data_IF_088183178341
#
_entry.id   IF_088183178341
#
_cell.length_a   1.000
_cell.length_b   1.000
_cell.length_c   1.000
_cell.angle_alpha   90.00
_cell.angle_beta   90.00
_cell.angle_gamma   90.00
#
_symmetry.space_group_name_H-M   'P 1'
#
loop_
_entity.id
_entity.type
_entity.pdbx_description
1 polymer ?
#
# COMPACT_ATOMS: atom_id res chain seq x y z
N UNK A 1 -12.79 60.34 28.56
CA UNK A 1 -13.25 59.49 28.38
C UNK A 1 -12.07 58.40 28.01
N UNK A 2 -11.95 57.48 28.67
CA UNK A 2 -10.39 56.08 28.78
C UNK A 2 -11.00 55.84 27.60
N UNK A 3 -9.51 55.21 26.93
CA UNK A 3 -9.75 54.06 25.77
C UNK A 3 -10.21 52.44 26.46
N UNK A 4 -10.78 52.08 26.20
CA UNK A 4 -10.82 50.92 26.15
C UNK A 4 -9.40 50.05 25.55
N UNK A 5 -9.17 48.90 26.43
CA UNK A 5 -7.92 47.96 25.80
C UNK A 5 -8.32 47.05 24.99
N UNK A 6 -7.70 47.22 23.19
CA UNK A 6 -8.03 46.24 22.50
C UNK A 6 -7.87 44.72 23.28
N UNK A 7 -8.93 43.87 23.37
CA UNK A 7 -8.71 42.06 23.97
C UNK A 7 -8.44 41.93 22.33
N UNK A 8 -7.05 41.60 22.64
CA UNK A 8 -6.12 40.41 21.53
C UNK A 8 -7.18 38.78 21.52
N UNK A 9 -8.21 38.80 20.89
CA UNK A 9 -9.00 37.24 20.47
C UNK A 9 -7.51 36.27 20.61
N UNK A 10 -7.41 35.09 21.15
CA UNK A 10 -6.23 34.00 21.17
C UNK A 10 -6.39 33.63 19.86
N UNK A 11 -5.73 33.31 18.93
CA UNK A 11 -5.54 33.06 17.89
C UNK A 11 -6.65 31.30 18.43
N UNK A 12 -7.11 30.93 17.46
CA UNK A 12 -7.93 29.46 17.67
C UNK A 12 -6.73 28.56 16.73
N UNK A 13 -6.23 27.41 17.69
CA UNK A 13 -5.49 26.44 16.96
C UNK A 13 -6.03 25.66 15.55
N UNK A 14 -5.24 26.04 15.02
CA UNK A 14 -5.57 24.98 13.30
C UNK A 14 -5.65 23.72 14.04
N UNK A 15 -7.14 22.99 13.76
CA UNK A 15 -7.70 22.00 14.12
C UNK A 15 -7.33 20.80 13.48
N UNK A 16 -6.42 21.05 12.32
CA UNK A 16 -5.25 20.03 11.69
C UNK A 16 -3.86 19.82 11.76
N UNK A 17 -3.76 20.80 13.39
CA UNK A 17 -2.63 20.40 13.47
C UNK A 17 -2.58 19.30 14.56
N UNK A 18 -2.41 18.52 14.30
CA UNK A 18 -2.19 17.20 15.63
C UNK A 18 -0.83 17.76 16.31
N UNK A 19 -0.94 17.92 17.38
CA UNK A 19 0.21 17.44 18.56
C UNK A 19 1.67 16.95 17.73
N UNK A 20 2.89 17.68 17.73
CA UNK A 20 3.96 16.45 17.15
C UNK A 20 4.08 15.35 17.76
N UNK A 21 3.20 15.20 19.54
CA UNK A 21 4.06 14.20 20.12
C UNK A 21 3.28 13.02 19.97
N UNK A 22 1.93 13.37 18.92
CA UNK A 22 0.97 11.84 18.71
C UNK A 22 1.17 11.22 17.44
N UNK A 23 1.68 11.92 16.36
CA UNK A 23 3.02 11.73 15.28
C UNK A 23 4.26 10.87 15.84
N UNK A 24 4.81 11.26 16.76
CA UNK A 24 6.29 10.70 16.95
C UNK A 24 6.04 9.45 17.65
N UNK A 25 4.77 9.35 18.53
CA UNK A 25 4.30 7.81 19.54
C UNK A 25 3.59 6.57 18.26
N UNK A 26 3.14 6.86 17.53
CA UNK A 26 3.20 6.37 16.51
C UNK A 26 4.26 5.64 15.21
N UNK A 27 5.49 6.40 15.04
CA UNK A 27 5.94 5.52 14.08
C UNK A 27 6.87 4.59 15.46
N UNK A 28 6.51 4.86 16.98
CA UNK A 28 7.60 3.22 17.24
C UNK A 28 7.07 2.12 17.72
N UNK A 29 5.71 1.83 17.79
CA UNK A 29 5.31 0.69 18.10
C UNK A 29 4.25 -0.10 17.41
N UNK A 30 4.01 -0.18 15.99
CA UNK A 30 3.04 -1.24 15.14
C UNK A 30 3.65 -2.00 14.10
N UNK A 31 4.12 -3.13 15.01
CA UNK A 31 4.90 -4.57 14.52
C UNK A 31 4.32 -4.71 12.65
N UNK A 32 2.70 -4.82 12.92
CA UNK A 32 2.32 -4.92 11.78
C UNK A 32 2.40 -3.92 10.63
N UNK A 33 2.79 -2.95 10.92
CA UNK A 33 3.08 -1.65 9.73
C UNK A 33 4.72 -2.25 9.51
N UNK A 34 5.61 -2.23 10.33
CA UNK A 34 6.99 -2.82 9.86
C UNK A 34 6.61 -3.78 9.15
N UNK A 35 6.01 -4.76 9.53
CA UNK A 35 6.10 -6.59 8.80
C UNK A 35 5.72 -6.47 7.05
N UNK A 36 5.14 -5.06 7.13
CA UNK A 36 3.94 -4.97 5.82
C UNK A 36 4.93 -4.13 4.65
N UNK A 37 5.76 -3.27 5.05
CA UNK A 37 6.93 -2.24 4.78
C UNK A 37 8.48 -3.29 4.63
N UNK A 38 8.54 -3.84 5.38
CA UNK A 38 10.15 -5.03 5.12
C UNK A 38 9.02 -6.02 4.07
N UNK A 39 8.15 -6.32 3.92
CA UNK A 39 7.31 -7.77 3.53
C UNK A 39 7.40 -7.22 1.67
N UNK A 40 7.20 -5.93 1.53
CA UNK A 40 6.90 -5.79 0.11
C UNK A 40 7.61 -4.47 -0.10
N UNK A 41 8.69 -3.96 0.67
CA UNK A 41 10.24 -3.44 0.10
C UNK A 41 10.66 -4.66 -1.06
N UNK A 42 10.33 -5.93 -0.74
CA UNK A 42 11.28 -6.48 -1.77
C UNK A 42 10.32 -6.84 -3.01
N UNK A 43 11.11 -6.42 -3.92
CA UNK A 43 10.42 -6.56 -5.52
C UNK A 43 9.27 -7.63 -5.58
N UNK A 44 10.11 -8.56 -5.61
CA UNK A 44 9.34 -10.16 -6.18
C UNK A 44 8.29 -10.45 -5.44
N UNK A 45 8.24 -10.12 -4.36
CA UNK A 45 6.74 -10.52 -3.56
C UNK A 45 5.60 -9.68 -3.51
N UNK A 46 6.36 -7.76 -4.38
CA UNK A 46 5.17 -6.84 -4.55
C UNK A 46 4.80 -7.49 -6.47
N UNK A 47 5.82 -7.81 -6.94
CA UNK A 47 5.35 -8.26 -8.01
C UNK A 47 4.42 -9.69 -8.32
N UNK A 48 4.52 -10.11 -7.04
CA UNK A 48 3.82 -11.30 -7.28
C UNK A 48 2.08 -11.02 -6.52
N UNK A 49 2.25 -9.97 -5.40
CA UNK A 49 0.85 -9.13 -5.23
C UNK A 49 0.44 -8.53 -6.06
N UNK A 50 0.93 -7.82 -7.07
CA UNK A 50 0.18 -7.31 -8.18
C UNK A 50 -0.06 -7.79 -9.29
N UNK A 51 0.45 -8.95 -9.35
CA UNK A 51 -0.33 -10.42 -10.42
C UNK A 51 -1.84 -10.72 -10.12
N UNK A 52 -1.71 -11.04 -8.39
CA UNK A 52 -2.89 -11.75 -8.21
C UNK A 52 -4.00 -10.66 -7.83
N UNK A 53 -3.69 -10.13 -7.19
CA UNK A 53 -4.42 -9.04 -6.75
C UNK A 53 -4.69 -7.53 -7.27
N UNK A 54 -4.01 -7.51 -8.37
CA UNK A 54 -4.75 -5.84 -9.33
C UNK A 54 -6.13 -7.12 -9.89
N UNK A 55 -7.13 -5.72 -10.44
CA UNK A 55 -8.29 -6.04 -11.45
C UNK A 55 -7.34 -6.56 -12.23
N UNK A 56 -7.73 -7.60 -13.34
CA UNK A 56 -7.06 -8.26 -14.53
C UNK A 56 -6.87 -7.83 -15.45
N UNK A 57 -8.08 -6.60 -15.94
CA UNK A 57 -7.83 -5.32 -16.69
C UNK A 57 -6.82 -4.47 -16.75
N UNK A 58 -6.35 -4.36 -15.47
CA UNK A 58 -5.33 -3.53 -15.44
C UNK A 58 -3.94 -3.74 -15.33
N UNK A 59 -3.76 -4.95 -14.24
CA UNK A 59 -2.55 -5.96 -14.52
C UNK A 59 -2.03 -6.37 -15.88
N UNK A 60 -3.14 -6.68 -16.58
CA UNK A 60 -2.94 -6.95 -18.31
C UNK A 60 -2.34 -5.79 -19.23
N UNK A 61 -2.67 -5.04 -18.62
CA UNK A 61 -1.60 -3.49 -19.69
C UNK A 61 -0.11 -3.11 -18.54
N UNK A 62 0.34 -3.79 -17.44
CA UNK A 62 1.30 -3.36 -17.09
C UNK A 62 2.59 -4.52 -17.55
N UNK A 63 3.73 -3.86 -17.18
CA UNK A 63 4.94 -5.10 -17.64
C UNK A 63 5.22 -5.23 -16.38
N UNK A 64 5.03 -6.05 -15.32
CA UNK A 64 5.29 -5.59 -13.32
C UNK A 64 6.70 -6.64 -13.73
N UNK A 65 7.37 -7.16 -14.97
CA UNK A 65 8.94 -7.47 -14.78
C UNK A 65 9.44 -6.42 -14.07
N UNK A 66 8.84 -4.55 -15.08
CA UNK A 66 10.11 -3.51 -14.58
C UNK A 66 9.52 -2.67 -13.24
N UNK A 67 8.61 -3.81 -12.19
CA UNK A 67 8.54 -3.14 -11.14
C UNK A 67 9.41 -2.37 -10.29
N UNK A 68 9.34 -1.01 -9.92
CA UNK A 68 10.90 -0.57 -9.00
C UNK A 68 10.10 0.60 -8.13
N UNK A 69 10.31 0.00 -6.88
CA UNK A 69 10.35 1.07 -5.29
C UNK A 69 10.75 2.01 -5.66
N UNK A 70 9.73 3.24 -5.37
CA UNK A 70 10.44 4.72 -5.09
C UNK A 70 10.54 4.58 -4.41
N UNK A 71 12.42 5.15 -3.28
CA UNK A 71 12.55 5.54 -2.49
C UNK A 71 11.74 6.86 -1.83
N UNK A 72 11.49 7.29 -0.53
CA UNK A 72 10.86 8.24 -0.30
C UNK A 72 11.91 9.65 -0.10
N UNK A 73 13.31 9.16 -0.01
CA UNK A 73 13.79 10.66 -0.73
C UNK A 73 13.90 11.21 -1.37
N UNK A 74 12.93 11.51 -2.39
CA UNK A 74 12.92 12.73 -3.54
C UNK A 74 11.54 13.37 -2.84
N UNK A 75 11.30 13.31 -2.01
CA UNK A 75 9.74 13.56 -1.44
C UNK A 75 9.98 14.64 -0.25
N UNK A 76 9.42 16.09 -0.43
CA UNK A 76 9.32 16.61 0.76
C UNK A 76 9.39 16.53 2.16
N UNK A 77 10.17 16.97 2.71
CA UNK A 77 10.44 16.57 4.11
C UNK A 77 9.10 16.77 4.99
N UNK A 78 7.96 17.13 4.63
CA UNK A 78 6.37 16.72 4.80
C UNK A 78 5.60 15.63 4.36
N UNK A 79 6.00 15.13 3.31
CA UNK A 79 6.25 13.50 2.81
C UNK A 79 6.31 12.33 3.35
N UNK A 80 8.18 12.78 4.00
CA UNK A 80 8.93 11.88 4.82
C UNK A 80 8.16 11.57 5.90
N UNK A 81 7.50 12.22 6.30
CA UNK A 81 6.88 11.56 7.79
C UNK A 81 5.70 11.43 7.99
N UNK A 82 4.43 11.22 6.34
CA UNK A 82 3.27 10.88 6.51
C UNK A 82 2.68 10.37 5.86
N UNK A 83 3.32 10.14 4.34
CA UNK A 83 2.77 9.82 3.23
C UNK A 83 2.83 8.60 2.29
N UNK A 84 2.05 8.05 2.34
CA UNK A 84 2.50 6.32 1.53
C UNK A 84 3.41 5.14 1.74
N UNK A 85 2.19 4.18 2.24
CA UNK A 85 3.56 2.96 2.55
C UNK A 85 4.20 2.67 1.80
N UNK A 86 3.93 2.24 0.10
CA UNK A 86 4.98 1.98 -0.75
C UNK A 86 4.22 2.38 -2.00
N UNK A 87 5.28 3.09 -3.14
CA UNK A 87 4.93 3.49 -4.11
C UNK A 87 6.04 3.15 -5.55
N UNK A 88 5.16 2.73 -6.10
CA UNK A 88 5.60 1.62 -7.13
C UNK A 88 5.90 2.13 -8.56
N UNK A 89 6.85 2.54 -9.66
CA UNK A 89 6.93 2.79 -10.99
C UNK A 89 6.39 1.16 -11.78
N UNK A 90 6.13 0.93 -12.90
CA UNK A 90 6.10 -0.01 -13.91
C UNK A 90 5.91 0.28 -15.01
N UNK A 91 6.29 -0.12 -15.75
CA UNK A 91 6.15 0.23 -17.34
C UNK A 91 4.67 -0.09 -17.83
N UNK A 92 4.26 0.49 -19.01
CA UNK A 92 3.07 -0.38 -19.77
C UNK A 92 3.31 -1.37 -21.04
N UNK A 93 2.64 -2.35 -20.99
CA UNK A 93 2.79 -3.78 -22.01
C UNK A 93 3.41 -2.60 -23.42
N UNK A 94 2.44 -2.22 -24.01
CA UNK A 94 1.95 -1.71 -24.80
C UNK A 94 2.75 -0.09 -25.58
N UNK A 95 3.62 0.74 -24.69
CA UNK A 95 3.67 1.99 -24.81
C UNK A 95 4.65 2.40 -24.52
N UNK A 96 5.95 1.96 -25.56
CA UNK A 96 7.52 2.36 -24.84
C UNK A 96 7.91 2.49 -23.98
N UNK A 97 8.59 3.48 -22.81
CA UNK A 97 8.96 3.56 -21.89
C UNK A 97 7.71 4.40 -21.00
N UNK A 98 6.74 4.54 -21.28
CA UNK A 98 5.61 5.03 -20.86
C UNK A 98 5.36 4.12 -19.28
N UNK A 99 5.36 4.97 -18.49
CA UNK A 99 5.22 4.04 -16.85
C UNK A 99 3.82 4.88 -16.64
N UNK A 100 2.87 4.41 -15.18
CA UNK A 100 2.36 4.35 -14.13
C UNK A 100 2.67 4.11 -13.27
N UNK A 101 1.96 5.12 -11.80
CA UNK A 101 2.28 4.22 -10.48
C UNK A 101 1.48 3.35 -10.03
N UNK A 102 1.91 2.44 -9.13
CA UNK A 102 1.20 1.83 -8.42
C UNK A 102 1.50 2.39 -6.69
N UNK A 103 0.17 2.56 -6.02
CA UNK A 103 0.35 3.34 -4.51
C UNK A 103 -0.19 2.18 -3.73
N UNK A 104 0.78 1.73 -2.95
CA UNK A 104 0.12 0.63 -2.00
C UNK A 104 -0.02 1.10 -0.32
N UNK A 105 -1.27 0.99 0.15
CA UNK A 105 -1.92 1.45 1.50
C UNK A 105 -2.12 0.32 1.99
N UNK A 106 -1.30 0.81 3.70
CA UNK A 106 -1.55 -0.66 4.57
C UNK A 106 -2.85 0.05 6.07
N UNK A 107 -3.85 -0.90 6.30
CA UNK A 107 -4.68 -0.52 7.29
C UNK A 107 -5.14 -1.45 7.89
N UNK A 108 -5.04 -1.24 9.42
CA UNK A 108 -5.53 -2.27 10.20
C UNK A 108 -7.41 -1.69 10.90
N UNK A 109 -7.56 -0.81 10.94
CA UNK A 109 -8.85 -0.37 10.86
C UNK A 109 -9.43 0.54 9.83
N UNK A 110 -10.76 0.34 9.76
CA UNK A 110 -11.76 1.31 8.59
C UNK A 110 -11.21 2.62 8.51
N UNK A 111 -10.38 3.30 8.95
CA UNK A 111 -10.74 4.82 9.04
C UNK A 111 -11.19 5.44 7.77
N UNK A 112 -12.00 6.60 8.17
CA UNK A 112 -13.00 6.73 7.34
C UNK A 112 -12.72 7.77 6.66
N UNK A 113 -10.91 8.59 6.59
CA UNK A 113 -10.22 9.63 6.17
C UNK A 113 -9.46 8.76 4.96
N UNK A 114 -9.37 7.74 4.78
CA UNK A 114 -8.78 7.04 3.60
C UNK A 114 -9.33 7.47 2.47
N UNK A 115 -9.96 8.15 1.92
CA UNK A 115 -10.34 8.49 0.25
C UNK A 115 -9.57 10.08 0.43
N UNK A 116 -9.46 10.71 1.17
CA UNK A 116 -9.26 12.14 1.39
C UNK A 116 -7.43 12.57 1.13
N UNK A 117 -6.89 10.83 2.36
CA UNK A 117 -5.69 10.72 2.34
C UNK A 117 -4.79 10.31 1.13
N UNK A 118 -5.86 9.45 0.47
CA UNK A 118 -4.95 9.02 -1.47
C UNK A 118 -5.29 10.26 -1.66
N UNK A 119 -6.33 10.91 -2.05
CA UNK A 119 -6.52 12.37 -2.66
C UNK A 119 -5.24 12.89 -2.07
N UNK A 120 -4.53 13.05 -1.66
CA UNK A 120 -3.21 14.08 -0.73
C UNK A 120 -2.34 13.30 -1.24
N UNK A 121 -2.36 11.93 -1.70
CA UNK A 121 -1.04 11.41 -2.17
C UNK A 121 -0.96 11.44 -3.51
N UNK A 122 -1.87 11.28 -4.35
CA UNK A 122 -2.22 11.31 -5.44
C UNK A 122 -1.43 13.03 -5.92
N UNK A 123 -2.05 13.79 -5.33
CA UNK A 123 -1.72 15.25 -5.79
C UNK A 123 -0.21 15.27 -5.36
N UNK A 124 0.63 14.98 -4.47
CA UNK A 124 1.81 15.13 -4.20
C UNK A 124 2.55 13.92 -5.12
N UNK A 125 2.16 12.80 -5.82
CA UNK A 125 2.80 12.10 -6.74
C UNK A 125 2.98 13.18 -7.82
N UNK A 126 1.79 14.05 -8.24
CA UNK A 126 1.89 14.58 -9.68
C UNK A 126 2.10 15.82 -9.55
N UNK A 127 2.75 16.50 -8.15
CA UNK A 127 3.71 17.70 -7.97
C UNK A 127 5.12 17.44 -8.46
N UNK A 128 5.43 16.27 -7.88
CA UNK A 128 6.50 15.46 -8.59
C UNK A 128 6.92 15.21 -9.59
N UNK A 129 5.87 14.77 -10.67
CA UNK A 129 5.85 14.91 -11.99
C UNK A 129 6.14 16.16 -12.62
N UNK A 130 4.85 16.94 -12.09
CA UNK A 130 5.06 18.58 -12.80
C UNK A 130 6.47 19.39 -12.47
N UNK A 131 6.80 19.05 -11.17
CA UNK A 131 8.56 19.68 -11.10
C UNK A 131 9.30 19.21 -12.18
N UNK A 132 9.29 17.60 -12.53
CA UNK A 132 10.47 17.06 -13.30
C UNK A 132 9.65 17.39 -14.74
N UNK A 133 9.07 18.48 -15.02
CA UNK A 133 8.43 19.02 -16.36
C UNK A 133 7.34 17.75 -17.41
N UNK A 134 7.41 16.74 -16.26
CA UNK A 134 6.40 15.67 -16.57
C UNK A 134 4.71 15.43 -16.68
N UNK A 135 4.27 15.11 -17.63
CA UNK A 135 2.52 14.90 -17.59
C UNK A 135 2.10 14.32 -16.14
N UNK A 136 1.08 14.58 -16.08
CA UNK A 136 0.24 13.87 -15.16
C UNK A 136 0.09 12.34 -15.10
N UNK A 137 0.93 11.41 -14.83
CA UNK A 137 0.86 9.99 -14.59
C UNK A 137 -0.27 9.41 -14.24
N UNK A 138 -1.10 8.60 -14.87
CA UNK A 138 -1.71 7.38 -14.09
C UNK A 138 -1.44 7.08 -12.84
N UNK A 139 -2.06 6.58 -11.71
CA UNK A 139 -1.59 6.36 -10.63
C UNK A 139 -3.17 5.09 -9.96
N UNK A 140 -2.81 4.19 -10.02
CA UNK A 140 -3.70 2.93 -8.91
C UNK A 140 -3.33 2.95 -7.33
N UNK A 141 -3.95 3.01 -6.99
CA UNK A 141 -4.06 3.10 -5.45
C UNK A 141 -4.91 1.89 -5.18
N UNK A 142 -4.09 1.05 -4.44
CA UNK A 142 -4.42 -0.30 -3.54
C UNK A 142 -4.28 0.00 -2.26
N UNK A 143 -5.18 -0.23 -1.66
CA UNK A 143 -5.57 -0.42 0.37
C UNK A 143 -5.19 -1.88 0.75
N UNK A 144 -4.52 -2.35 1.35
CA UNK A 144 -4.54 -3.78 1.65
C UNK A 144 -4.85 -3.39 3.04
N UNK A 145 -6.38 -4.39 3.48
CA UNK A 145 -6.79 -3.93 4.72
C UNK A 145 -7.01 -5.77 5.60
N UNK A 146 -6.33 -5.49 6.62
CA UNK A 146 -6.33 -6.98 7.88
C UNK A 146 -7.04 -6.58 9.14
N UNK A 147 -8.10 -5.75 9.15
CA UNK A 147 -8.40 -5.63 10.16
C UNK A 147 -9.41 -6.15 11.36
N UNK A 148 -9.40 -6.41 12.01
CA UNK A 148 -11.38 -7.13 12.69
C UNK A 148 -12.46 -6.83 12.14
N UNK A 149 -12.76 -5.62 12.15
CA UNK A 149 -13.84 -4.55 11.67
C UNK A 149 -14.15 -4.87 9.87
N UNK A 150 -15.77 -4.98 9.66
CA UNK A 150 -16.19 -4.59 8.27
C UNK A 150 -15.51 -3.42 7.76
N UNK A 151 -15.15 -3.37 6.81
CA UNK A 151 -14.57 -2.36 6.01
C UNK A 151 -15.72 -1.68 5.46
N UNK A 152 -15.72 -0.21 5.73
CA UNK A 152 -17.22 0.29 5.55
C UNK A 152 -16.92 1.65 4.72
N UNK A 153 -15.33 2.07 4.63
CA UNK A 153 -15.21 3.24 4.04
C UNK A 153 -15.13 3.38 2.65
N UNK A 154 -15.96 4.16 1.88
CA UNK A 154 -16.18 4.02 0.08
C UNK A 154 -14.86 4.27 -0.25
N UNK A 155 -14.99 3.34 -1.84
CA UNK A 155 -14.02 2.92 -2.67
C UNK A 155 -13.70 3.92 -3.63
N UNK A 156 -14.93 4.79 -3.79
CA UNK A 156 -14.53 6.11 -4.92
C UNK A 156 -15.04 7.54 -4.24
N UNK A 157 -14.17 8.14 -4.27
CA UNK A 157 -13.67 9.62 -3.86
C UNK A 157 -15.18 10.36 -3.60
N UNK A 158 -15.91 9.96 -5.13
CA UNK A 158 -17.22 10.54 -4.97
C UNK A 158 -18.04 10.23 -4.45
N UNK A 159 -17.85 9.17 -3.07
CA UNK A 159 -18.86 8.79 -2.22
C UNK A 159 -18.52 9.49 -1.25
N UNK A 160 -17.86 10.24 -0.86
CA UNK A 160 -17.32 10.83 0.60
C UNK A 160 -18.26 12.15 0.24
N UNK A 161 -19.07 12.74 -1.07
CA UNK A 161 -19.86 14.02 -1.18
C UNK A 161 -21.20 13.80 -0.64
N UNK A 162 -21.96 14.97 -0.46
CA UNK A 162 -22.95 15.18 -0.03
C UNK A 162 -23.81 15.94 -0.79
N UNK A 163 -24.24 15.45 -1.89
CA UNK A 163 -25.33 16.84 -2.23
C UNK A 163 -25.90 16.83 -3.61
N UNK A 164 -26.68 17.65 -4.15
CA UNK A 164 -27.87 17.22 -5.01
C UNK A 164 -27.02 16.49 -6.28
N UNK A 165 -27.74 15.82 -6.63
CA UNK A 165 -26.80 15.31 -8.33
C UNK A 165 -26.72 15.95 -9.33
N UNK A 166 -27.11 17.11 -9.28
CA UNK A 166 -26.94 18.27 -10.22
C UNK A 166 -25.31 18.67 -10.09
N UNK A 167 -24.60 18.67 -8.58
CA UNK A 167 -23.63 18.91 -8.89
C UNK A 167 -22.35 18.41 -8.84
N UNK A 168 -22.45 16.55 -9.61
CA UNK A 168 -21.71 15.72 -9.09
C UNK A 168 -20.89 15.63 -10.25
N UNK A 169 -20.70 16.77 -11.63
CA UNK A 169 -20.17 16.48 -12.66
C UNK A 169 -18.85 17.63 -11.78
N UNK A 170 -19.02 18.41 -10.83
CA UNK A 170 -17.85 19.08 -10.41
C UNK A 170 -17.30 18.46 -8.89
N UNK A 171 -17.89 17.16 -8.45
CA UNK A 171 -16.93 16.15 -7.73
C UNK A 171 -16.14 15.98 -8.36
N UNK A 172 -14.68 16.17 -7.57
CA UNK A 172 -13.69 15.20 -7.95
C UNK A 172 -13.59 13.96 -7.69
N UNK A 173 -13.30 12.92 -8.76
CA UNK A 173 -13.62 11.75 -8.20
C UNK A 173 -12.24 10.73 -8.84
N UNK A 174 -11.74 9.62 -7.65
CA UNK A 174 -11.04 8.45 -8.61
C UNK A 174 -11.33 7.47 -7.82
N UNK A 175 -10.81 6.06 -7.53
CA UNK A 175 -11.43 4.83 -7.10
C UNK A 175 -9.97 4.20 -6.85
N UNK A 176 -10.41 3.91 -5.60
CA UNK A 176 -8.87 2.92 -5.41
C UNK A 176 -9.56 1.41 -5.23
N UNK A 177 -8.37 0.33 -5.36
CA UNK A 177 -9.02 -1.13 -4.93
C UNK A 177 -8.23 -1.41 -3.74
N UNK A 178 -9.65 -2.23 -2.57
CA UNK A 178 -9.26 -3.25 -1.69
C UNK A 178 -9.19 -4.65 -1.61
N UNK A 179 -7.86 -4.31 -1.00
CA UNK A 179 -7.28 -5.91 -0.87
C UNK A 179 -7.72 -6.23 0.88
N UNK A 180 -9.05 -6.67 0.94
CA UNK A 180 -9.71 -7.02 2.21
C UNK A 180 -9.03 -8.66 2.98
N UNK A 181 -7.74 -9.06 3.67
CA UNK A 181 -7.41 -9.79 3.81
C UNK A 181 -8.24 -10.89 5.22
N UNK A 182 -9.20 -9.44 5.84
CA UNK A 182 -10.07 -10.45 6.83
C UNK A 182 -11.22 -11.47 6.41
N UNK A 183 -11.51 -10.78 4.89
CA UNK A 183 -12.65 -11.38 4.33
C UNK A 183 -12.33 -12.48 3.14
N UNK A 184 -10.89 -12.72 2.80
CA UNK A 184 -10.06 -13.94 2.21
C UNK A 184 -10.65 -15.50 2.88
N UNK A 185 -10.87 -16.31 2.21
CA UNK A 185 -10.58 -17.90 2.91
C UNK A 185 -8.91 -17.89 2.68
N UNK A 186 -8.45 -19.01 3.27
CA UNK A 186 -7.40 -19.33 2.96
C UNK A 186 -6.64 -19.87 1.68
N UNK A 187 -8.16 -20.39 0.98
CA UNK A 187 -7.84 -20.66 -0.49
C UNK A 187 -7.86 -19.67 -1.04
N UNK A 188 -8.24 -18.52 -0.83
CA UNK A 188 -8.42 -17.57 -2.00
C UNK A 188 -7.32 -16.71 -1.80
N UNK A 189 -6.30 -16.91 -0.46
CA UNK A 189 -4.95 -16.18 -0.69
C UNK A 189 -3.67 -17.40 -1.66
N UNK A 190 -3.87 -16.07 -2.99
CA UNK A 190 -3.25 -16.87 -3.52
C UNK A 190 -1.68 -16.02 -4.13
N UNK A 191 -0.59 -16.81 -4.88
CA UNK A 191 0.96 -16.17 -5.10
C UNK A 191 1.91 -17.38 -4.73
N UNK A 192 3.37 -16.93 -4.90
CA UNK A 192 4.17 -18.11 -4.20
C UNK A 192 4.17 -17.87 -2.71
N UNK A 193 4.58 -18.99 -2.38
CA UNK A 193 4.76 -19.56 -0.82
C UNK A 193 4.72 -18.60 -0.13
N UNK A 194 6.33 -17.33 -0.49
CA UNK A 194 6.38 -16.37 0.38
C UNK A 194 5.22 -15.42 0.76
N UNK A 195 4.76 -15.40 -0.59
CA UNK A 195 3.58 -14.21 -0.53
C UNK A 195 2.45 -14.91 0.41
N UNK A 196 2.24 -15.98 0.14
CA UNK A 196 0.72 -16.36 0.72
C UNK A 196 0.73 -16.42 2.19
N UNK A 197 2.36 -16.93 2.98
CA UNK A 197 2.92 -16.84 4.18
C UNK A 197 2.76 -15.54 4.89
N UNK A 198 3.50 -14.18 4.29
CA UNK A 198 3.42 -12.88 4.34
C UNK A 198 1.59 -12.65 4.20
N UNK A 199 0.83 -12.92 3.64
CA UNK A 199 -0.54 -12.28 3.99
C UNK A 199 -1.70 -13.22 4.75
N UNK A 200 -1.15 -14.41 4.79
CA UNK A 200 -1.47 -15.15 6.05
C UNK A 200 -1.24 -14.74 7.58
N UNK A 201 -0.10 -13.96 7.56
CA UNK A 201 0.80 -13.34 8.71
C UNK A 201 -0.24 -12.37 9.21
N UNK A 202 -0.13 -11.66 8.26
CA UNK A 202 -0.69 -9.99 8.41
C UNK A 202 -2.28 -10.18 8.54
N UNK A 203 -2.92 -11.28 7.65
CA UNK A 203 -4.56 -11.45 8.21
C UNK A 203 -4.96 -11.87 9.86
N UNK A 204 -3.83 -12.76 10.40
CA UNK A 204 -4.28 -13.26 11.71
C UNK A 204 -3.49 -12.65 12.95
N UNK A 205 -2.70 -11.33 12.10
CA UNK A 205 -2.30 -11.02 13.52
C UNK A 205 -2.37 -9.86 14.56
N UNK A 206 -3.32 -9.74 14.14
CA UNK A 206 -4.65 -9.04 15.06
C UNK A 206 -5.77 -10.36 15.63
N UNK A 207 -5.61 -11.34 15.26
CA UNK A 207 -6.61 -12.32 15.60
C UNK A 207 -6.47 -13.36 16.66
N UNK A 208 -7.39 -12.83 17.98
CA UNK A 208 -6.74 -13.69 19.25
C UNK A 208 -6.99 -15.21 18.94
N UNK A 209 -7.29 -15.86 18.04
CA UNK A 209 -7.34 -17.45 17.79
C UNK A 209 -6.11 -17.46 16.37
N UNK A 210 -5.18 -16.38 16.14
CA UNK A 210 -3.80 -16.87 15.76
C UNK A 210 -3.09 -17.90 15.58
N UNK A 211 -3.34 -18.94 17.37
CA UNK A 211 -2.32 -19.97 17.66
C UNK A 211 -3.43 -21.01 16.88
N UNK A 212 -4.69 -20.73 16.45
CA UNK A 212 -5.03 -22.46 15.84
C UNK A 212 -4.36 -21.71 14.08
N UNK A 213 -4.56 -20.61 14.08
CA UNK A 213 -3.27 -20.67 12.64
C UNK A 213 -2.14 -21.32 12.35
N UNK A 214 -1.01 -21.05 13.07
CA UNK A 214 -0.16 -20.92 13.70
C UNK A 214 0.62 -22.51 12.44
N UNK A 215 -0.23 -23.58 12.73
CA UNK A 215 -0.09 -25.08 12.29
C UNK A 215 -0.06 -25.54 10.61
N UNK A 216 -1.17 -24.07 9.78
CA UNK A 216 -1.08 -24.02 8.48
C UNK A 216 0.19 -23.46 8.00
N UNK A 217 0.52 -22.23 9.14
CA UNK A 217 1.27 -20.96 8.41
C UNK A 217 2.65 -21.56 8.83
N UNK A 218 2.66 -22.54 9.62
CA UNK A 218 4.57 -23.15 9.47
C UNK A 218 4.39 -24.30 8.40
N UNK A 219 3.37 -25.07 8.79
CA UNK A 219 3.52 -25.57 7.36
C UNK A 219 3.91 -25.66 5.78
N UNK A 220 3.44 -24.07 5.57
CA UNK A 220 3.93 -23.61 4.02
C UNK A 220 5.59 -22.91 4.27
N UNK A 221 5.94 -22.76 5.72
CA UNK A 221 7.10 -22.80 5.91
C UNK A 221 8.34 -23.85 5.70
N UNK A 222 7.68 -24.71 5.89
CA UNK A 222 8.40 -25.84 5.61
C UNK A 222 8.16 -26.51 4.22
N UNK A 223 7.15 -26.12 3.43
CA UNK A 223 7.08 -26.60 2.42
C UNK A 223 8.01 -25.44 1.51
N UNK A 224 8.33 -24.09 2.06
CA UNK A 224 9.18 -23.51 1.63
C UNK A 224 10.60 -23.58 1.47
N UNK A 225 11.35 -24.43 2.70
CA UNK A 225 12.45 -24.98 3.04
C UNK A 225 13.02 -26.06 2.17
N UNK A 226 11.69 -26.92 2.53
CA UNK A 226 11.84 -28.34 1.09
C UNK A 226 11.87 -27.84 -0.16
N UNK A 227 11.22 -26.89 -0.74
CA UNK A 227 11.74 -26.39 -2.21
C UNK A 227 12.85 -25.59 -2.31
N UNK A 228 13.15 -24.82 -1.33
CA UNK A 228 15.00 -24.09 -1.54
C UNK A 228 15.90 -25.09 -1.56
N UNK A 229 15.94 -26.20 -0.26
CA UNK A 229 16.95 -27.47 -0.48
C UNK A 229 17.08 -27.98 -1.45
N UNK A 230 15.48 -28.50 -2.42
CA UNK A 230 15.73 -29.38 -3.59
C UNK A 230 16.39 -28.38 -4.86
N UNK A 231 16.00 -26.95 -4.91
CA UNK A 231 17.15 -26.29 -5.33
C UNK A 231 18.21 -26.28 -5.76
N UNK A 232 18.65 -25.80 -4.53
CA UNK A 232 20.05 -26.07 -3.91
C UNK A 232 20.97 -27.41 -4.35
N UNK A 233 20.25 -28.37 -4.42
CA UNK A 233 20.82 -29.90 -4.78
C UNK A 233 20.69 -29.72 -6.36
N UNK A 234 19.82 -28.75 -6.89
CA UNK A 234 19.70 -29.15 -8.55
C UNK A 234 20.40 -28.50 -8.83
N UNK A 235 20.65 -27.25 -8.32
CA UNK A 235 21.84 -25.89 -8.95
C UNK A 235 23.45 -26.91 -8.82
N UNK A 236 24.05 -27.58 -7.42
CA UNK A 236 24.67 -28.51 -6.95
C UNK A 236 24.99 -29.47 -7.87
N UNK A 237 24.19 -30.41 -8.64
CA UNK A 237 24.29 -31.31 -9.78
C UNK A 237 24.64 -30.44 -11.04
N UNK A 238 24.78 -29.95 -11.45
CA UNK A 238 25.11 -28.91 -12.76
C UNK A 238 26.81 -28.54 -12.80
N UNK A 239 27.38 -29.19 -12.70
CA UNK A 239 28.56 -29.13 -12.60
C UNK A 239 28.93 -29.34 -14.45
N UNK A 240 29.64 -28.68 -15.07
CA UNK A 240 29.51 -29.30 -16.32
C UNK A 240 30.77 -30.40 -16.11
N UNK A 241 30.67 -31.90 -16.52
CA UNK A 241 31.98 -32.75 -16.47
C UNK A 241 32.84 -32.40 -17.57
N UNK A 242 33.99 -31.89 -17.70
CA UNK A 242 34.92 -31.69 -18.44
C UNK A 242 35.54 -32.97 -18.81
N UNK A 243 35.00 -33.14 -20.38
CA UNK A 243 35.38 -34.03 -21.79
C UNK A 243 36.79 -33.55 -21.81
N UNK A 244 37.66 -34.01 -21.44
CA UNK A 244 39.04 -34.58 -22.28
C UNK A 244 39.11 -34.97 -23.43
#
# INVERSE_FOLDING_TARGET
MPAFPEQRTPAIPDPYLLPRHYSLMTELTNPHDRFFKETFTRIELAQDFFAQYLPAPVAATLNLNTLELQSGSFVDPDLQQQFADLLYRVTLQSEGDAYIYLLLEHKSYPDPQVPFQLLRYLVRIWERDLRAQETLRPIVPLVVYHGQGRWQVPLTFSSCYSGPEVLRAYWPDFRYELQDLSRLSHAEITGALPLQIALLVLKYILDPTLHNHLGDILSLFKKLADTQSTLTLLKKGQKPGFYT
#
